data_IF_924686106659
#
_entry.id   IF_924686106659
#
_cell.length_a   1.000
_cell.length_b   1.000
_cell.length_c   1.000
_cell.angle_alpha   90.00
_cell.angle_beta   90.00
_cell.angle_gamma   90.00
#
_symmetry.space_group_name_H-M   'P 1'
#
loop_
_entity.id
_entity.type
_entity.pdbx_description
1 polymer ?
#
# COMPACT_ATOMS: atom_id res chain seq x y z
N UNK A 1 5.32 12.03 16.01
CA UNK A 1 3.76 11.79 14.98
C UNK A 1 3.89 10.28 14.69
N UNK A 2 3.08 9.46 15.02
CA UNK A 2 2.98 8.22 15.15
C UNK A 2 2.04 7.86 13.86
N UNK A 3 2.30 8.21 12.40
CA UNK A 3 1.23 7.63 11.75
C UNK A 3 1.72 6.33 11.36
N UNK A 4 0.69 5.27 11.17
CA UNK A 4 0.73 3.93 11.47
C UNK A 4 0.85 3.83 9.54
N UNK A 5 0.90 4.83 8.50
CA UNK A 5 1.29 4.74 6.88
C UNK A 5 2.63 5.34 7.37
N UNK A 6 3.76 4.40 6.09
CA UNK A 6 4.65 4.93 5.78
C UNK A 6 4.37 6.00 5.01
N UNK A 7 5.76 7.17 5.36
CA UNK A 7 5.84 8.43 4.62
C UNK A 7 5.63 8.33 2.94
N UNK A 8 4.61 9.03 2.64
CA UNK A 8 4.35 8.84 1.05
C UNK A 8 5.23 8.42 0.13
N UNK A 9 6.68 10.10 0.40
CA UNK A 9 7.79 9.95 -0.37
C UNK A 9 9.42 8.24 -0.35
N UNK A 10 8.19 7.53 0.58
CA UNK A 10 9.20 5.94 0.93
C UNK A 10 8.60 4.83 -0.52
N UNK A 11 7.62 5.54 -1.36
CA UNK A 11 6.95 4.69 -1.64
C UNK A 11 7.51 4.78 -3.41
N UNK A 12 8.23 4.13 -3.81
CA UNK A 12 9.26 4.23 -5.18
C UNK A 12 8.30 2.96 -6.32
N UNK A 13 8.18 3.48 -7.64
CA UNK A 13 7.42 2.36 -8.44
C UNK A 13 8.26 0.98 -8.73
N UNK A 14 9.71 0.86 -8.49
CA UNK A 14 10.32 -0.14 -8.88
C UNK A 14 10.68 -0.89 -7.62
N UNK A 15 9.97 -0.66 -6.61
CA UNK A 15 10.70 -1.41 -5.44
C UNK A 15 9.41 -1.84 -4.40
N UNK A 16 9.52 -3.37 -3.48
CA UNK A 16 8.69 -3.17 -2.78
C UNK A 16 8.18 -2.41 -1.85
N UNK A 17 6.62 -1.81 -2.22
CA UNK A 17 6.13 -1.10 -0.72
C UNK A 17 6.64 -0.95 0.79
N UNK A 18 6.91 -0.12 0.91
CA UNK A 18 7.03 0.03 2.61
C UNK A 18 6.41 -0.81 3.64
N UNK A 19 6.45 -1.68 4.11
CA UNK A 19 5.80 -2.59 5.58
C UNK A 19 4.99 -1.45 5.92
N UNK A 20 3.73 -1.78 6.26
CA UNK A 20 2.94 -0.89 7.35
C UNK A 20 3.57 -1.41 8.83
N UNK A 21 3.69 -0.35 9.38
CA UNK A 21 4.54 -0.45 10.75
C UNK A 21 3.36 -1.30 11.85
N UNK A 22 3.96 -2.29 12.96
CA UNK A 22 2.74 -2.72 13.64
C UNK A 22 2.59 -1.39 14.78
N UNK A 23 1.41 -1.26 15.37
CA UNK A 23 1.17 -0.44 16.28
C UNK A 23 1.75 -0.92 18.02
N UNK A 24 2.49 -0.23 18.13
CA UNK A 24 3.31 -0.54 19.76
C UNK A 24 2.24 -0.23 20.46
N UNK A 25 1.35 -0.77 21.47
CA UNK A 25 1.35 -0.50 23.00
C UNK A 25 1.79 0.82 23.61
N UNK A 26 2.36 -0.05 23.87
CA UNK A 26 3.73 0.31 24.73
C UNK A 26 4.15 2.22 24.69
N UNK A 27 4.83 2.13 23.35
CA UNK A 27 5.26 3.12 22.84
C UNK A 27 4.41 4.04 22.26
N UNK A 28 2.93 3.70 22.48
CA UNK A 28 1.63 5.13 22.68
C UNK A 28 1.55 5.27 24.16
N UNK A 29 1.18 4.09 25.11
CA UNK A 29 0.97 4.53 26.39
C UNK A 29 2.36 5.43 27.17
N UNK A 30 3.79 4.93 26.85
CA UNK A 30 5.26 5.51 26.99
C UNK A 30 4.14 7.08 26.58
N UNK A 31 4.39 7.59 25.06
CA UNK A 31 4.08 8.94 24.63
C UNK A 31 3.00 9.68 25.39
N UNK A 32 1.85 8.90 25.71
CA UNK A 32 0.97 9.68 26.73
C UNK A 32 1.08 9.95 28.09
N UNK A 33 1.86 9.29 28.50
CA UNK A 33 2.73 9.92 29.86
C UNK A 33 3.12 11.27 30.08
N UNK A 34 4.14 10.98 28.85
CA UNK A 34 4.84 12.58 28.33
C UNK A 34 4.27 13.72 27.93
N UNK A 35 2.97 13.36 27.16
CA UNK A 35 2.46 14.28 26.13
C UNK A 35 0.90 14.69 26.81
N UNK A 36 0.41 14.05 27.35
CA UNK A 36 -0.91 14.00 27.89
C UNK A 36 -2.03 13.31 26.54
N UNK A 37 -3.33 13.38 26.70
CA UNK A 37 -4.18 13.35 25.84
C UNK A 37 -4.29 14.74 25.52
N UNK A 38 -4.41 15.10 23.96
CA UNK A 38 -3.73 16.14 22.70
C UNK A 38 -4.73 17.30 23.39
N UNK A 39 -4.30 18.25 23.19
CA UNK A 39 -4.16 19.78 23.93
C UNK A 39 -5.91 20.51 23.70
N UNK A 40 -6.14 19.36 23.13
CA UNK A 40 -8.13 19.78 23.38
C UNK A 40 -9.13 18.67 23.74
N UNK A 41 -7.92 18.17 24.87
CA UNK A 41 -9.22 17.15 25.97
C UNK A 41 -8.71 18.00 27.09
N UNK A 42 -10.32 18.50 27.85
CA UNK A 42 -10.12 19.35 29.20
C UNK A 42 -10.56 18.54 30.19
N UNK A 43 -10.73 16.99 29.62
CA UNK A 43 -11.18 16.02 30.96
C UNK A 43 -9.88 15.62 31.66
N UNK A 44 -9.95 15.65 32.96
CA UNK A 44 -9.02 14.82 33.50
C UNK A 44 -9.19 14.00 34.10
N UNK A 45 -8.60 12.31 34.10
CA UNK A 45 -8.45 10.71 34.26
C UNK A 45 -7.43 10.17 34.09
N UNK A 46 -7.92 9.31 34.80
CA UNK A 46 -6.75 8.32 34.45
C UNK A 46 -7.01 7.26 32.83
N UNK A 47 -5.91 8.19 31.89
CA UNK A 47 -5.90 8.23 30.47
C UNK A 47 -5.20 7.11 31.02
N UNK A 48 -4.08 6.53 31.19
CA UNK A 48 -3.55 5.43 30.84
C UNK A 48 -4.37 3.97 31.19
N UNK A 49 -5.21 3.95 32.27
CA UNK A 49 -5.99 2.62 32.35
C UNK A 49 -6.67 2.72 31.55
N UNK A 50 -7.27 4.02 31.30
CA UNK A 50 -8.52 3.86 30.03
C UNK A 50 -8.07 2.78 28.93
N UNK A 51 -6.89 3.43 28.29
CA UNK A 51 -6.62 2.68 27.05
C UNK A 51 -6.17 1.18 27.44
N UNK A 52 -5.84 1.33 28.36
CA UNK A 52 -4.42 -0.42 28.86
C UNK A 52 -6.16 -1.09 28.65
N UNK A 53 -7.28 -1.16 29.24
CA UNK A 53 -8.42 -1.46 28.89
C UNK A 53 -8.78 -1.32 27.70
N UNK A 54 -9.07 -0.39 26.80
CA UNK A 54 -9.55 -0.55 25.74
C UNK A 54 -8.62 -1.65 24.38
N UNK A 55 -7.24 -1.22 24.83
CA UNK A 55 -6.50 -2.29 23.84
C UNK A 55 -6.66 -3.69 24.05
N UNK A 56 -7.27 -3.83 25.11
CA UNK A 56 -7.92 -5.47 25.66
C UNK A 56 -8.71 -5.59 25.56
N UNK A 57 -9.78 -5.11 24.67
CA UNK A 57 -11.59 -4.84 24.12
C UNK A 57 -11.27 -5.35 23.04
N UNK A 58 -12.48 -6.79 22.45
CA UNK A 58 -12.69 -6.95 21.15
C UNK A 58 -13.05 -5.58 20.01
N UNK A 59 -13.36 -4.40 20.95
CA UNK A 59 -13.31 -2.90 19.90
C UNK A 59 -11.90 -2.95 19.40
N UNK A 60 -10.98 -2.59 19.97
CA UNK A 60 -9.96 -2.07 19.44
C UNK A 60 -8.96 -3.29 18.47
N UNK A 61 -9.27 -4.67 18.84
CA UNK A 61 -8.75 -5.63 18.35
C UNK A 61 -9.48 -5.84 16.75
N UNK A 62 -10.57 -5.33 16.67
CA UNK A 62 -11.41 -5.30 15.45
C UNK A 62 -10.72 -3.98 14.27
N UNK A 63 -11.19 -3.24 15.45
CA UNK A 63 -10.70 -1.63 14.61
C UNK A 63 -9.34 -2.02 14.20
N UNK A 64 -8.03 -2.40 14.65
CA UNK A 64 -6.77 -2.06 14.14
C UNK A 64 -6.54 -3.31 13.38
N UNK A 65 -7.18 -4.25 13.43
CA UNK A 65 -7.79 -5.50 11.54
C UNK A 65 -8.08 -4.62 10.54
N UNK A 66 -9.41 -3.68 10.98
CA UNK A 66 -9.88 -2.84 9.96
C UNK A 66 -8.82 -1.96 9.17
N UNK A 67 -8.20 -1.10 10.07
CA UNK A 67 -7.60 -0.19 9.94
C UNK A 67 -6.17 -0.48 9.19
N UNK A 68 -5.61 -1.67 9.23
CA UNK A 68 -4.50 -2.07 8.97
C UNK A 68 -5.06 -2.62 7.82
N UNK A 69 -6.03 -3.08 6.82
CA UNK A 69 -6.41 -3.37 5.72
C UNK A 69 -6.84 -1.99 5.00
N UNK A 70 -7.25 -1.23 5.66
CA UNK A 70 -7.58 0.18 4.60
C UNK A 70 -6.06 0.80 4.13
N UNK A 71 -5.37 0.92 5.17
CA UNK A 71 -3.77 1.37 4.92
C UNK A 71 -3.36 0.32 4.14
N UNK A 72 -3.21 -1.08 4.33
CA UNK A 72 -2.48 -2.37 2.75
C UNK A 72 -3.39 -1.34 1.56
N UNK A 73 -4.29 -1.55 1.76
CA UNK A 73 -4.80 -1.05 0.22
C UNK A 73 -4.73 0.45 -0.18
N UNK A 74 -4.44 0.97 0.71
CA UNK A 74 -3.88 2.84 0.44
C UNK A 74 -2.67 2.48 -0.18
N UNK A 75 -1.45 2.06 0.61
CA UNK A 75 -0.25 1.58 0.25
C UNK A 75 0.17 1.01 -0.59
N UNK A 76 -0.91 0.14 -1.47
CA UNK A 76 -1.09 -0.47 -2.80
C UNK A 76 -1.55 0.14 -4.05
N UNK A 77 -2.40 1.21 -3.78
CA UNK A 77 -2.83 2.13 -5.11
C UNK A 77 -1.63 3.08 -4.94
N UNK A 78 -1.49 3.52 -4.10
CA UNK A 78 -0.10 4.96 -3.92
C UNK A 78 1.14 3.74 -4.96
N UNK A 79 1.13 2.80 -4.83
CA UNK A 79 2.78 2.35 -5.27
C UNK A 79 1.81 2.12 -7.12
N UNK A 80 0.93 1.97 -7.34
CA UNK A 80 0.16 1.38 -8.27
C UNK A 80 0.03 2.86 -9.17
N UNK A 81 0.08 4.27 -8.82
CA UNK A 81 -0.14 5.28 -9.13
C UNK A 81 1.66 5.56 -9.81
N UNK A 82 2.16 5.32 -8.57
CA UNK A 82 3.73 5.63 -8.47
C UNK A 82 4.52 4.93 -9.93
N UNK A 83 3.74 3.79 -9.80
CA UNK A 83 4.52 3.24 -10.88
C UNK A 83 4.17 3.98 -12.37
N UNK A 84 2.83 4.13 -12.44
CA UNK A 84 1.99 4.33 -13.81
C UNK A 84 2.38 6.13 -14.14
N UNK A 85 2.99 6.42 -12.99
CA UNK A 85 3.38 8.07 -13.07
C UNK A 85 4.87 7.88 -13.63
N UNK A 86 5.81 6.96 -13.22
CA UNK A 86 7.28 6.33 -13.59
C UNK A 86 7.01 5.62 -15.11
N UNK A 87 7.89 6.55 -15.88
CA UNK A 87 8.15 6.29 -17.36
C UNK A 87 8.80 4.58 -17.26
N UNK A 88 7.62 3.45 -17.54
CA UNK A 88 7.89 1.99 -18.02
C UNK A 88 8.84 1.45 -18.75
N UNK A 89 8.76 2.16 -20.06
CA UNK A 89 9.37 1.98 -21.21
C UNK A 89 11.01 2.13 -20.93
N UNK A 90 11.06 3.48 -20.24
CA UNK A 90 12.78 3.79 -19.81
C UNK A 90 13.05 2.33 -18.65
N UNK A 91 12.31 1.85 -17.86
CA UNK A 91 12.68 1.29 -16.92
C UNK A 91 13.08 0.05 -17.17
N UNK A 92 12.36 -0.57 -18.26
CA UNK A 92 12.72 -1.68 -19.23
C UNK A 92 13.90 -1.74 -20.02
N UNK A 93 14.71 -0.67 -20.12
CA UNK A 93 15.60 -0.41 -20.78
C UNK A 93 16.58 -1.37 -19.77
N UNK A 94 17.30 -2.40 -20.31
CA UNK A 94 18.52 -2.73 -19.52
C UNK A 94 17.87 -3.85 -18.52
N UNK A 95 16.39 -4.31 -18.43
CA UNK A 95 15.89 -5.05 -18.04
C UNK A 95 16.14 -6.61 -18.10
N UNK A 96 15.62 -7.59 -17.49
CA UNK A 96 15.87 -9.01 -18.16
C UNK A 96 14.48 -9.28 -18.35
N UNK A 97 14.23 -10.29 -19.12
CA UNK A 97 12.96 -10.30 -19.11
C UNK A 97 11.95 -11.13 -18.24
N UNK A 98 12.27 -11.69 -17.45
CA UNK A 98 12.24 -12.39 -16.15
C UNK A 98 11.67 -11.04 -15.43
N UNK A 99 12.48 -10.07 -15.54
CA UNK A 99 11.85 -8.71 -14.71
C UNK A 99 10.76 -7.50 -15.22
N UNK A 100 10.49 -8.24 -16.56
CA UNK A 100 9.43 -7.57 -17.81
C UNK A 100 8.16 -8.16 -16.90
N UNK A 101 8.38 -9.21 -17.05
CA UNK A 101 7.44 -10.69 -16.81
C UNK A 101 7.01 -10.25 -15.71
N UNK A 102 7.83 -10.42 -14.42
CA UNK A 102 7.32 -9.88 -13.54
C UNK A 102 6.61 -8.85 -13.00
N UNK A 103 6.79 -7.44 -14.04
CA UNK A 103 6.17 -6.10 -13.62
C UNK A 103 4.90 -6.79 -14.29
N UNK A 104 4.59 -7.24 -15.65
CA UNK A 104 3.58 -7.53 -16.32
C UNK A 104 2.38 -8.36 -15.10
N UNK A 105 3.10 -9.63 -14.23
CA UNK A 105 2.19 -10.00 -13.46
C UNK A 105 1.36 -9.25 -12.28
N UNK A 106 2.54 -8.76 -11.72
CA UNK A 106 2.09 -7.74 -10.76
C UNK A 106 1.56 -7.00 -10.63
N UNK A 107 1.30 -6.26 -12.02
CA UNK A 107 0.04 -5.23 -12.76
C UNK A 107 -0.57 -5.79 -12.68
N UNK A 108 -0.89 -6.76 -13.64
CA UNK A 108 -2.24 -7.50 -13.85
C UNK A 108 -3.06 -8.21 -12.57
N UNK A 109 -2.02 -8.54 -11.16
CA UNK A 109 -2.67 -8.53 -10.03
C UNK A 109 -3.49 -7.47 -9.51
N UNK A 110 -2.84 -6.44 -9.51
CA UNK A 110 -2.97 -5.04 -8.98
C UNK A 110 -4.24 -4.27 -9.84
N UNK A 111 -4.36 -4.73 -11.18
CA UNK A 111 -5.40 -4.51 -12.02
C UNK A 111 -6.76 -5.37 -11.58
N UNK A 112 -6.72 -6.69 -11.29
CA UNK A 112 -7.70 -7.50 -11.02
C UNK A 112 -8.48 -7.18 -9.61
N UNK A 113 -7.20 -6.69 -8.15
CA UNK A 113 -7.95 -6.25 -6.80
C UNK A 113 -8.72 -5.01 -7.11
N UNK A 114 -8.19 -4.13 -8.36
CA UNK A 114 -8.74 -2.49 -8.48
C UNK A 114 -10.07 -2.90 -8.97
N UNK A 115 -10.44 -3.43 -9.66
CA UNK A 115 -11.73 -3.89 -10.44
C UNK A 115 -12.58 -4.67 -9.38
N UNK A 116 -12.20 -5.11 -8.15
CA UNK A 116 -13.20 -5.93 -7.39
C UNK A 116 -13.28 -5.13 -6.32
N UNK A 117 -13.14 -4.02 -6.42
CA UNK A 117 -13.06 -2.32 -5.53
C UNK A 117 -12.70 -3.03 -4.53
N UNK A 118 -11.42 -3.63 -3.94
CA UNK A 118 -10.71 -3.80 -2.92
C UNK A 118 -9.15 -2.64 -2.92
N UNK A 119 -9.49 -2.04 -3.73
CA UNK A 119 -7.91 -1.36 -4.33
C UNK A 119 -8.42 0.59 -4.40
N UNK A 120 -8.26 1.87 -3.59
CA UNK A 120 -9.08 2.75 -3.93
C UNK A 120 -8.13 3.68 -4.94
N UNK A 121 -8.34 3.13 -6.25
CA UNK A 121 -7.56 3.92 -7.75
C UNK A 121 -8.72 4.64 -8.23
N UNK A 122 -7.54 5.55 -8.87
CA UNK A 122 -8.84 6.44 -9.99
C UNK A 122 -8.69 5.68 -11.30
N UNK A 123 -10.13 5.69 -12.07
CA UNK A 123 -10.24 5.06 -13.31
C UNK A 123 -8.69 5.57 -14.23
N UNK A 124 -8.41 6.52 -14.42
CA UNK A 124 -7.44 7.04 -14.92
C UNK A 124 -6.20 6.57 -14.78
N UNK A 125 -5.49 6.50 -13.71
CA UNK A 125 -4.40 5.29 -13.50
C UNK A 125 -4.77 3.88 -13.43
N UNK A 126 -5.90 3.33 -13.52
CA UNK A 126 -6.27 2.03 -14.28
C UNK A 126 -6.03 1.93 -15.33
N UNK A 127 -6.47 2.85 -16.27
CA UNK A 127 -6.14 2.60 -17.64
C UNK A 127 -4.61 3.07 -17.69
N UNK A 128 -3.99 4.06 -17.30
CA UNK A 128 -2.67 4.01 -17.31
C UNK A 128 -1.76 2.66 -17.26
N UNK A 129 -2.11 2.26 -16.24
CA UNK A 129 -1.76 0.75 -15.58
C UNK A 129 -1.96 -0.58 -16.70
N UNK A 130 -3.16 -0.67 -17.46
CA UNK A 130 -3.42 -0.88 -18.84
C UNK A 130 -2.28 -0.80 -20.28
N UNK A 131 -2.78 0.06 -20.49
CA UNK A 131 -1.11 0.83 -21.41
C UNK A 131 -0.05 0.03 -21.29
N UNK A 132 0.79 0.52 -19.49
CA UNK A 132 1.67 -0.39 -19.13
C UNK A 132 2.30 -1.44 -19.18
N UNK A 133 0.92 -2.09 -19.15
CA UNK A 133 0.89 -4.09 -19.50
C UNK A 133 1.16 -4.21 -20.53
N UNK A 134 0.63 -3.19 -21.49
CA UNK A 134 0.60 -3.71 -23.17
C UNK A 134 1.89 -3.36 -23.51
N UNK A 135 2.23 -2.22 -23.16
CA UNK A 135 3.50 -1.90 -23.51
C UNK A 135 4.79 -3.10 -23.22
N UNK A 136 4.72 -3.47 -21.54
CA UNK A 136 5.52 -4.51 -20.99
C UNK A 136 5.70 -5.74 -22.20
N UNK A 137 4.10 -6.23 -22.22
CA UNK A 137 4.20 -7.52 -22.78
C UNK A 137 4.62 -6.87 -24.37
N UNK A 138 4.60 -6.24 -25.48
CA UNK A 138 4.98 -5.87 -26.45
C UNK A 138 6.45 -5.94 -26.74
N UNK A 139 7.09 -5.44 -25.14
CA UNK A 139 8.11 -6.01 -25.18
C UNK A 139 9.21 -6.92 -25.48
N UNK A 140 8.25 -7.94 -24.94
CA UNK A 140 8.92 -9.28 -24.79
C UNK A 140 8.81 -10.04 -26.09
N UNK A 141 9.64 -11.01 -26.07
CA UNK A 141 9.55 -11.87 -27.20
C UNK A 141 8.50 -12.42 -27.47
N UNK A 142 7.87 -13.07 -28.49
CA UNK A 142 7.01 -13.90 -29.21
C UNK A 142 5.81 -14.75 -28.55
N UNK A 143 7.05 -16.02 -28.02
CA UNK A 143 6.97 -17.03 -27.02
C UNK A 143 6.58 -16.63 -25.86
N UNK A 144 6.72 -15.68 -25.32
CA UNK A 144 6.47 -15.11 -23.73
C UNK A 144 5.38 -14.25 -24.01
N UNK A 145 4.90 -13.70 -25.00
CA UNK A 145 3.89 -13.01 -25.43
C UNK A 145 2.64 -13.88 -25.66
N UNK A 146 2.50 -15.11 -26.27
CA UNK A 146 2.07 -15.76 -26.39
C UNK A 146 1.24 -16.28 -25.27
N UNK A 147 2.38 -16.95 -24.31
CA UNK A 147 1.80 -17.27 -22.53
C UNK A 147 1.40 -16.29 -21.56
N UNK A 148 1.16 -15.11 -21.93
CA UNK A 148 1.24 -14.08 -21.11
C UNK A 148 -0.43 -13.88 -22.12
N UNK A 149 -0.31 -13.72 -23.14
CA UNK A 149 -1.79 -13.36 -23.96
C UNK A 149 -2.67 -14.34 -24.60
N UNK A 150 -3.18 -15.06 -23.61
CA UNK A 150 -3.61 -16.79 -23.35
C UNK A 150 -5.01 -16.18 -24.48
N UNK A 151 -5.76 -16.68 -25.29
CA UNK A 151 -6.69 -16.83 -26.67
C UNK A 151 -8.24 -16.59 -25.58
#
# INVERSE_FOLDING_TARGET
MASLMPLQKSITPWKTPPQIRPFHQDDFLCSLEHAGPQPTCILKGDWLGLYRRFFKSPHFDGWYRQRRREMARKLEALHLEAICEANVETWMQGKSEVEVVDLVLKLREKLVRARGHQLPVKEETLQRARLCVEAAVHSLPKDLQAVLCPP
#
